data_IF_332767760533
#
_entry.id   IF_332767760533
#
_cell.length_a   1.000
_cell.length_b   1.000
_cell.length_c   1.000
_cell.angle_alpha   90.00
_cell.angle_beta   90.00
_cell.angle_gamma   90.00
#
_symmetry.space_group_name_H-M   'P 1'
#
loop_
_entity.id
_entity.type
_entity.pdbx_description
1 polymer ?
#
# COMPACT_ATOMS: atom_id res chain seq x y z
N UNK A 1 -17.32 -7.54 8.47
CA UNK A 1 -16.78 -5.85 7.84
C UNK A 1 -16.28 -5.40 9.17
N UNK A 2 -16.90 -5.03 9.85
CA UNK A 2 -15.83 -4.40 11.55
C UNK A 2 -14.31 -5.00 12.07
N UNK A 3 -13.89 -6.24 12.15
CA UNK A 3 -12.76 -7.21 12.11
C UNK A 3 -12.20 -7.14 11.53
N UNK A 4 -12.29 -7.09 9.86
CA UNK A 4 -11.24 -6.56 9.25
C UNK A 4 -10.73 -5.37 9.02
N UNK A 5 -11.72 -4.31 8.97
CA UNK A 5 -11.27 -2.60 9.52
C UNK A 5 -10.57 -2.91 10.91
N UNK A 6 -10.65 -3.63 11.92
CA UNK A 6 -9.77 -3.10 13.25
C UNK A 6 -8.86 -3.75 12.35
N UNK A 7 -8.36 -5.43 12.31
CA UNK A 7 -7.00 -5.79 11.66
C UNK A 7 -6.25 -4.59 11.14
N UNK A 8 -6.85 -4.15 9.78
CA UNK A 8 -6.02 -2.95 9.11
C UNK A 8 -5.87 -2.16 9.87
N UNK A 9 -6.05 -1.52 10.39
CA UNK A 9 -5.57 -0.26 11.76
C UNK A 9 -4.42 -0.87 12.22
N UNK A 10 -4.47 -2.07 12.80
CA UNK A 10 -3.62 -3.04 13.70
C UNK A 10 -2.11 -3.39 12.38
N UNK A 11 -2.54 -3.03 11.56
CA UNK A 11 -1.29 -3.27 10.25
C UNK A 11 -0.20 -2.20 10.41
N UNK A 12 -0.60 -0.92 11.01
CA UNK A 12 -0.10 0.01 10.70
C UNK A 12 -0.04 1.03 11.77
N UNK A 13 -0.62 0.37 13.00
CA UNK A 13 -0.40 0.69 14.58
C UNK A 13 0.95 2.39 14.62
N UNK A 14 1.96 1.62 14.13
CA UNK A 14 3.04 2.82 14.74
C UNK A 14 4.06 3.14 13.85
N UNK A 15 5.18 3.73 13.27
CA UNK A 15 6.81 3.72 13.08
C UNK A 15 6.56 3.87 11.39
N UNK A 16 7.47 3.25 10.63
CA UNK A 16 7.56 3.75 9.32
C UNK A 16 6.14 2.89 8.18
N UNK A 17 5.54 2.16 9.45
CA UNK A 17 4.21 1.52 8.05
C UNK A 17 3.02 2.36 8.33
N UNK A 18 2.86 3.00 9.28
CA UNK A 18 1.55 4.56 9.50
C UNK A 18 2.27 5.68 8.29
N UNK A 19 3.70 5.98 8.49
CA UNK A 19 3.88 6.63 6.98
C UNK A 19 3.56 6.94 5.56
N UNK A 20 3.85 4.80 5.75
CA UNK A 20 3.54 3.89 4.29
C UNK A 20 1.60 4.03 4.20
N UNK A 21 0.94 4.54 5.04
CA UNK A 21 -0.17 4.41 5.06
C UNK A 21 -1.05 3.43 4.46
N UNK A 22 -2.06 2.91 3.63
CA UNK A 22 -3.25 2.43 2.75
C UNK A 22 -1.93 1.87 2.11
N UNK A 23 -1.22 1.58 1.52
CA UNK A 23 0.17 0.89 0.72
C UNK A 23 0.72 -0.39 2.25
N UNK A 24 0.49 0.41 2.97
CA UNK A 24 1.51 -0.52 4.28
C UNK A 24 0.29 -1.74 4.47
N UNK A 25 -1.26 -1.52 4.69
CA UNK A 25 -2.56 -2.10 4.63
C UNK A 25 -2.38 -3.20 3.58
N UNK A 26 -2.59 -2.64 2.34
CA UNK A 26 -2.35 -3.17 1.07
C UNK A 26 -1.30 -4.60 1.27
N UNK A 27 -0.33 -4.48 1.22
CA UNK A 27 0.85 -4.98 1.23
C UNK A 27 0.77 -6.39 2.32
N UNK A 28 0.33 -5.95 3.79
CA UNK A 28 0.26 -6.89 4.83
C UNK A 28 -0.81 -7.66 4.71
N UNK A 29 -2.09 -7.15 3.73
CA UNK A 29 -3.41 -7.78 3.79
C UNK A 29 -3.36 -8.66 2.54
N UNK A 30 -2.20 -8.51 1.84
CA UNK A 30 -1.93 -9.51 0.90
C UNK A 30 -0.86 -10.74 1.09
N UNK A 31 -0.13 -10.49 1.63
CA UNK A 31 1.03 -11.15 2.58
C UNK A 31 -0.03 -11.96 3.53
N UNK A 32 -0.69 -11.80 4.04
CA UNK A 32 -1.30 -12.70 5.47
C UNK A 32 -2.49 -13.55 4.78
N UNK A 33 -2.87 -12.92 3.40
CA UNK A 33 -3.60 -13.77 2.64
C UNK A 33 -2.76 -15.17 2.09
N UNK A 34 -1.47 -14.52 0.97
CA UNK A 34 -0.57 -15.60 0.36
C UNK A 34 -0.09 -16.94 1.66
N UNK A 35 0.32 -16.33 3.21
CA UNK A 35 1.25 -17.41 4.17
C UNK A 35 0.01 -18.05 4.36
N UNK A 36 -1.69 -17.83 4.41
CA UNK A 36 -2.41 -19.44 4.74
C UNK A 36 -3.10 -19.43 3.57
N UNK A 37 -2.28 -19.63 2.04
CA UNK A 37 -2.61 -20.33 0.92
C UNK A 37 -3.58 -19.89 0.15
N UNK A 38 -4.58 -18.79 0.72
CA UNK A 38 -5.33 -17.69 -0.17
C UNK A 38 -6.66 -18.28 -0.20
N UNK A 39 -7.08 -19.41 0.89
CA UNK A 39 -8.49 -19.80 0.45
C UNK A 39 -9.45 -18.49 0.71
N UNK A 40 -10.70 -18.95 0.32
CA UNK A 40 -11.85 -18.12 0.44
C UNK A 40 -11.90 -17.27 1.85
N UNK A 41 -12.05 -18.53 2.68
CA UNK A 41 -12.11 -18.15 3.87
C UNK A 41 -11.40 -16.87 4.67
N UNK A 42 -9.89 -17.19 4.58
CA UNK A 42 -8.98 -16.16 4.61
C UNK A 42 -9.03 -15.55 4.01
N UNK A 43 -9.25 -14.83 2.59
CA UNK A 43 -9.97 -14.13 1.72
C UNK A 43 -10.67 -13.08 2.79
N UNK A 44 -11.60 -13.74 3.16
CA UNK A 44 -12.93 -12.93 3.63
C UNK A 44 -12.35 -12.50 4.78
N UNK A 45 -11.77 -13.04 5.47
CA UNK A 45 -11.20 -13.20 7.03
C UNK A 45 -10.97 -11.60 7.16
N UNK A 46 -9.75 -11.33 6.07
CA UNK A 46 -9.14 -10.21 5.61
C UNK A 46 -9.50 -9.26 4.80
N UNK A 47 -10.53 -9.40 4.40
CA UNK A 47 -11.11 -8.55 3.80
C UNK A 47 -10.62 -7.88 1.77
N UNK A 48 -10.31 -9.27 1.77
CA UNK A 48 -9.79 -9.62 0.06
C UNK A 48 -10.70 -10.14 -0.82
N UNK A 49 -10.61 -9.93 -1.57
CA UNK A 49 -11.49 -10.28 -3.09
C UNK A 49 -10.74 -11.25 -3.34
N UNK A 50 -10.84 -12.92 -3.06
CA UNK A 50 -10.52 -13.90 -3.12
C UNK A 50 -9.64 -14.14 -5.05
N UNK A 51 -10.92 -13.74 -6.10
CA UNK A 51 -10.45 -13.57 -7.30
C UNK A 51 -9.43 -12.14 -7.64
N UNK A 52 -9.49 -11.54 -6.84
CA UNK A 52 -8.25 -10.05 -6.76
C UNK A 52 -6.86 -10.52 -6.38
N UNK A 53 -7.24 -12.12 -4.94
CA UNK A 53 -5.74 -12.56 -4.83
C UNK A 53 -4.64 -13.21 -5.78
N UNK A 54 -5.75 -13.83 -6.65
CA UNK A 54 -5.14 -15.08 -7.71
C UNK A 54 -4.79 -14.00 -8.95
N UNK A 55 -5.09 -12.99 -9.31
CA UNK A 55 -5.05 -12.22 -10.14
C UNK A 55 -3.38 -11.78 -9.73
N UNK A 56 -3.47 -11.37 -8.37
CA UNK A 56 -2.10 -10.78 -7.86
C UNK A 56 -0.90 -11.67 -7.81
N UNK A 57 -1.25 -13.06 -7.48
CA UNK A 57 -0.32 -14.23 -7.44
C UNK A 57 0.30 -14.26 -9.17
N UNK A 58 -0.42 -14.44 -9.92
CA UNK A 58 -0.21 -14.47 -11.38
C UNK A 58 0.58 -12.78 -11.66
N UNK A 59 0.44 -11.94 -11.62
CA UNK A 59 0.94 -10.86 -11.88
C UNK A 59 2.24 -10.98 -11.18
N UNK A 60 2.51 -11.64 -10.09
CA UNK A 60 3.75 -11.41 -9.22
C UNK A 60 5.01 -12.32 -10.05
N UNK A 61 4.36 -13.07 -10.16
CA UNK A 61 4.86 -14.29 -11.08
C UNK A 61 5.40 -14.34 -12.05
N UNK A 62 4.48 -13.32 -13.21
CA UNK A 62 5.30 -12.88 -14.32
C UNK A 62 6.15 -11.53 -14.52
N UNK A 63 6.11 -10.88 -13.02
CA UNK A 63 6.94 -9.43 -12.87
C UNK A 63 8.48 -10.31 -12.54
N UNK A 64 8.21 -10.81 -11.69
CA UNK A 64 9.84 -11.82 -10.98
C UNK A 64 10.25 -12.39 -12.33
N UNK A 65 9.78 -13.16 -13.20
CA UNK A 65 9.92 -13.82 -14.56
C UNK A 65 10.82 -12.84 -15.25
N UNK A 66 10.11 -11.50 -15.64
CA UNK A 66 10.82 -10.57 -16.20
C UNK A 66 11.89 -9.80 -15.99
N UNK A 67 11.73 -9.88 -14.48
CA UNK A 67 13.22 -9.61 -13.81
C UNK A 67 14.30 -9.75 -13.81
N UNK A 68 13.95 -11.60 -13.82
CA UNK A 68 14.92 -12.39 -13.87
C UNK A 68 15.59 -12.54 -15.25
N UNK A 69 14.63 -12.55 -16.37
CA UNK A 69 15.19 -12.12 -17.58
C UNK A 69 15.88 -11.10 -18.07
N UNK A 70 15.77 -9.81 -17.19
CA UNK A 70 15.87 -8.53 -18.33
C UNK A 70 17.33 -8.25 -17.24
N UNK A 71 17.04 -8.38 -16.03
CA UNK A 71 18.41 -8.44 -15.46
C UNK A 71 19.74 -9.50 -15.35
N UNK A 72 20.25 -8.84 -15.59
CA UNK A 72 21.76 -9.80 -14.62
C UNK A 72 21.85 -10.09 -13.26
N UNK A 73 21.14 -10.99 -13.14
CA UNK A 73 21.24 -10.56 -11.38
C UNK A 73 22.55 -12.07 -10.84
N UNK A 74 22.99 -11.66 -10.06
CA UNK A 74 23.72 -12.92 -9.12
C UNK A 74 22.92 -13.66 -8.89
N UNK A 75 21.98 -13.97 -8.37
CA UNK A 75 21.29 -14.93 -7.86
C UNK A 75 19.25 -14.79 -8.20
N UNK A 76 19.06 -15.59 -9.14
CA UNK A 76 17.43 -15.71 -9.52
C UNK A 76 16.48 -15.31 -8.45
N UNK A 77 15.95 -14.62 -8.22
CA UNK A 77 14.84 -14.11 -7.33
C UNK A 77 14.10 -15.23 -7.45
N UNK A 78 14.05 -16.28 -6.44
CA UNK A 78 12.50 -16.80 -6.09
C UNK A 78 11.22 -16.69 -5.75
N UNK A 79 10.50 -17.08 -6.42
CA UNK A 79 9.08 -16.83 -5.63
C UNK A 79 8.69 -17.69 -4.28
N UNK A 80 8.96 -16.70 -3.28
CA UNK A 80 8.54 -17.30 -1.92
C UNK A 80 6.86 -17.27 -1.60
N UNK A 81 6.31 -18.11 -1.53
CA UNK A 81 5.10 -18.18 -1.60
C UNK A 81 4.60 -17.39 -0.11
N UNK A 82 5.60 -17.40 1.10
CA UNK A 82 5.02 -17.11 2.42
C UNK A 82 6.17 -16.02 2.48
N UNK A 83 6.24 -14.88 2.19
CA UNK A 83 7.25 -13.95 2.14
C UNK A 83 7.15 -13.63 3.35
N UNK A 84 7.61 -13.06 4.60
CA UNK A 84 7.34 -12.18 5.76
C UNK A 84 7.32 -10.80 5.93
N UNK A 85 6.49 -10.03 6.59
CA UNK A 85 6.50 -8.73 6.87
C UNK A 85 7.68 -8.07 6.67
N UNK A 86 7.48 -7.03 5.56
CA UNK A 86 8.90 -6.29 5.68
C UNK A 86 9.33 -5.53 6.93
N UNK A 87 10.77 -5.13 6.96
CA UNK A 87 10.89 -4.44 8.47
C UNK A 87 10.96 -2.78 8.28
N UNK A 88 10.72 -2.08 9.11
CA UNK A 88 10.91 -1.04 9.23
C UNK A 88 11.71 -0.04 8.06
N UNK A 89 13.26 -0.29 8.00
CA UNK A 89 13.57 -0.14 7.08
C UNK A 89 13.58 -0.18 5.74
N UNK A 90 13.24 -1.65 4.91
CA UNK A 90 12.58 -1.51 4.10
C UNK A 90 11.00 -0.90 3.95
N UNK A 91 10.39 -0.53 4.86
CA UNK A 91 9.11 0.24 4.44
C UNK A 91 9.70 1.47 4.18
N UNK A 92 10.79 2.00 4.58
CA UNK A 92 11.10 3.50 5.02
C UNK A 92 11.70 3.53 2.68
N UNK A 93 12.64 2.12 2.66
CA UNK A 93 12.83 2.20 0.83
C UNK A 93 11.44 1.87 -0.01
N UNK A 94 10.55 0.98 0.15
CA UNK A 94 9.61 1.00 -0.37
C UNK A 94 8.84 2.72 -0.38
N UNK A 95 8.65 3.18 0.77
CA UNK A 95 8.04 4.61 0.63
C UNK A 95 8.58 5.44 -0.74
N UNK A 96 10.10 5.68 -0.75
CA UNK A 96 11.00 6.24 -1.68
C UNK A 96 10.48 5.75 -2.85
N UNK A 97 10.40 4.86 -3.13
CA UNK A 97 10.25 4.23 -4.40
C UNK A 97 9.12 4.17 -4.84
N UNK A 98 8.21 4.62 -4.29
CA UNK A 98 6.55 4.86 -4.21
C UNK A 98 6.72 6.30 -4.96
N UNK A 99 7.29 7.22 -3.70
CA UNK A 99 6.82 8.37 -4.03
C UNK A 99 7.79 8.94 -4.89
N UNK A 100 9.02 8.42 -5.29
CA UNK A 100 9.87 8.62 -6.55
C UNK A 100 8.73 8.46 -7.88
N UNK A 101 8.18 7.47 -7.90
CA UNK A 101 7.04 6.72 -9.38
C UNK A 101 5.98 7.74 -9.17
N UNK A 102 5.86 8.46 -8.05
CA UNK A 102 3.98 8.98 -8.16
C UNK A 102 4.63 10.76 -8.11
N UNK A 103 5.96 11.13 -8.62
CA UNK A 103 5.84 12.56 -8.24
C UNK A 103 5.19 13.25 -8.66
N UNK A 104 3.76 13.08 -9.50
CA UNK A 104 2.73 14.09 -9.70
C UNK A 104 1.55 13.69 -8.92
N UNK A 105 1.41 12.84 -8.11
CA UNK A 105 0.42 12.71 -7.23
C UNK A 105 0.73 12.43 -5.66
N UNK A 106 1.93 14.08 -5.61
CA UNK A 106 1.96 15.09 -4.57
C UNK A 106 1.12 15.74 -4.01
N UNK A 107 0.32 15.88 -2.84
CA UNK A 107 -0.42 16.89 -2.13
C UNK A 107 0.03 17.37 -0.78
N UNK A 108 0.04 18.55 -0.32
CA UNK A 108 0.35 19.43 0.75
C UNK A 108 -0.42 19.67 1.29
N UNK A 109 -0.65 19.44 2.75
CA UNK A 109 -1.61 19.94 3.58
C UNK A 109 -1.96 21.13 3.19
N UNK A 110 -3.32 21.64 3.74
CA UNK A 110 -3.51 23.02 3.17
C UNK A 110 -3.28 23.42 5.17
N UNK A 111 -2.27 24.81 5.21
CA UNK A 111 -2.81 25.04 6.85
C UNK A 111 -3.53 26.07 7.41
N UNK A 112 -4.18 25.83 8.08
CA UNK A 112 -5.19 26.67 8.71
C UNK A 112 -5.03 28.70 8.69
N UNK A 113 -3.94 28.49 8.75
CA UNK A 113 -3.48 29.99 8.06
C UNK A 113 -3.74 30.80 6.83
N UNK A 114 -3.63 29.67 6.08
CA UNK A 114 -3.82 29.93 4.79
C UNK A 114 -5.08 29.34 4.05
N UNK A 115 -6.16 29.15 5.00
CA UNK A 115 -7.54 28.55 4.78
C UNK A 115 -8.51 30.08 4.41
N UNK A 116 -9.14 29.78 3.27
CA UNK A 116 -9.84 30.44 3.38
C UNK A 116 -11.34 30.26 3.74
N UNK A 117 -12.90 30.25 4.04
CA UNK A 117 -13.74 30.30 4.39
C UNK A 117 -14.20 29.00 3.31
N UNK A 118 -14.44 28.87 2.25
CA UNK A 118 -14.40 27.96 0.95
C UNK A 118 -13.64 26.39 1.38
N UNK A 119 -12.64 26.99 2.28
CA UNK A 119 -11.26 25.55 1.84
C UNK A 119 -12.08 24.07 3.31
N UNK A 120 -12.31 23.35 2.78
CA UNK A 120 -12.53 21.85 3.78
C UNK A 120 -11.79 21.88 4.34
N UNK A 121 -11.74 21.66 6.22
CA UNK A 121 -11.17 21.23 6.83
C UNK A 121 -10.42 19.92 6.16
N UNK A 122 -9.20 20.35 6.32
CA UNK A 122 -8.08 18.76 6.11
C UNK A 122 -7.92 18.74 4.49
N UNK A 123 -8.14 19.70 3.95
CA UNK A 123 -8.11 19.68 2.73
C UNK A 123 -6.46 19.47 2.05
N UNK A 124 -6.08 19.33 1.37
CA UNK A 124 -5.04 19.17 0.55
C UNK A 124 -4.63 19.27 -0.89
N UNK A 125 -3.47 20.44 -1.09
CA UNK A 125 -2.96 20.94 -2.64
C UNK A 125 -2.32 20.43 -3.24
N UNK A 126 -2.63 20.31 -4.39
CA UNK A 126 -1.19 19.54 -5.51
C UNK A 126 -1.18 20.81 -6.46
N UNK A 127 0.27 20.70 -7.33
CA UNK A 127 0.94 21.32 -7.99
C UNK A 127 -0.44 21.18 -9.49
N UNK A 128 -1.26 19.79 -9.95
CA UNK A 128 -1.46 20.21 -11.17
C UNK A 128 -3.15 20.38 -10.88
N UNK A 129 -3.77 20.40 -9.60
CA UNK A 129 -5.37 20.51 -9.45
C UNK A 129 -5.38 21.90 -8.33
N UNK A 130 -6.23 22.81 -9.60
CA UNK A 130 -6.38 24.16 -8.56
C UNK A 130 -7.91 23.62 -7.49
N UNK A 131 -8.21 22.80 -7.71
CA UNK A 131 -9.35 22.04 -6.68
C UNK A 131 -8.29 21.48 -5.38
N UNK A 132 -9.18 21.87 -3.95
CA UNK A 132 -8.44 21.17 -3.02
C UNK A 132 -9.20 19.78 -3.27
N UNK A 133 -8.41 18.66 -2.56
CA UNK A 133 -8.59 17.65 -2.93
C UNK A 133 -8.59 17.16 -1.31
N UNK A 134 -9.23 16.13 -1.03
CA UNK A 134 -9.38 15.09 0.62
C UNK A 134 -9.06 14.07 0.08
N UNK A 135 -8.70 13.37 1.63
CA UNK A 135 -8.45 12.11 1.26
C UNK A 135 -9.67 11.34 2.20
N UNK A 136 -10.79 10.35 0.60
CA UNK A 136 -11.84 10.32 1.17
C UNK A 136 -11.40 8.43 2.22
N UNK A 137 -10.01 7.94 1.96
CA UNK A 137 -9.61 6.65 3.09
C UNK A 137 -8.54 6.79 3.52
N UNK A 138 -8.32 7.45 4.39
CA UNK A 138 -7.38 7.87 5.36
C UNK A 138 -7.63 5.92 6.41
N UNK A 139 -6.89 5.29 6.25
CA UNK A 139 -6.76 4.68 7.37
C UNK A 139 -6.21 4.75 8.51
N UNK A 140 -5.70 6.26 8.62
CA UNK A 140 -5.12 6.78 10.13
C UNK A 140 -5.72 8.39 10.05
#
# INVERSE_FOLDING_TARGET
MLAALKQRRAWCVQGQARRFGDLAVLLNAVLACLAEKGSEEVCTRYGVRHKALSEVSKLRLQLINLINSLCQLKQTIAIDPSLPPPSETQIRMLRQIVIASLSENIARRVESSTANEETPKGAYECQKLKVCLLLEFVFF
#
